data_IF_950471280170
#
_entry.id   IF_950471280170
#
_cell.length_a   1.000
_cell.length_b   1.000
_cell.length_c   1.000
_cell.angle_alpha   90.00
_cell.angle_beta   90.00
_cell.angle_gamma   90.00
#
_symmetry.space_group_name_H-M   'P 1'
#
loop_
_entity.id
_entity.type
_entity.pdbx_description
1 polymer ?
#
# COMPACT_ATOMS: atom_id res chain seq x y z
N UNK A 1 -17.26 15.52 46.35
CA UNK A 1 -16.14 15.54 45.08
C UNK A 1 -16.43 14.10 44.70
N UNK A 2 -16.59 13.29 45.87
CA UNK A 2 -16.72 11.69 45.40
C UNK A 2 -17.50 11.66 44.63
N UNK A 3 -18.39 11.94 45.10
CA UNK A 3 -20.13 11.68 44.78
C UNK A 3 -20.70 11.79 44.03
N UNK A 4 -20.10 12.97 42.78
CA UNK A 4 -20.01 13.09 40.97
C UNK A 4 -19.76 12.25 40.67
N UNK A 5 -18.30 12.09 41.09
CA UNK A 5 -17.61 10.72 40.16
C UNK A 5 -18.12 9.25 40.39
N UNK A 6 -18.83 9.29 41.51
CA UNK A 6 -20.03 7.32 41.46
C UNK A 6 -21.28 8.15 40.81
N UNK A 7 -21.78 9.50 40.82
CA UNK A 7 -22.84 9.22 39.65
C UNK A 7 -23.23 9.46 38.14
N UNK A 8 -21.60 9.37 38.03
CA UNK A 8 -21.28 9.91 36.52
C UNK A 8 -20.67 8.60 36.11
N UNK A 9 -20.66 7.45 37.02
CA UNK A 9 -19.94 6.18 36.46
C UNK A 9 -21.12 5.11 36.65
N UNK A 10 -22.14 5.46 37.44
CA UNK A 10 -23.61 4.93 37.31
C UNK A 10 -24.30 5.40 35.99
N UNK A 11 -24.03 6.49 35.63
CA UNK A 11 -24.57 6.93 34.46
C UNK A 11 -24.00 6.22 33.40
N UNK A 12 -22.64 6.11 32.98
CA UNK A 12 -21.91 5.53 31.98
C UNK A 12 -22.50 3.73 32.12
N UNK A 13 -22.49 3.21 33.38
CA UNK A 13 -23.27 2.08 33.32
C UNK A 13 -24.56 1.29 32.80
N UNK A 14 -25.24 2.59 33.05
CA UNK A 14 -26.58 2.73 32.66
C UNK A 14 -26.63 2.84 30.90
N UNK A 15 -25.28 3.58 30.20
CA UNK A 15 -25.70 3.62 29.08
C UNK A 15 -24.98 2.47 28.13
N UNK A 16 -24.34 2.23 28.97
CA UNK A 16 -23.37 0.44 28.34
C UNK A 16 -24.44 -0.52 28.12
N UNK A 17 -25.29 -0.67 29.47
CA UNK A 17 -26.14 -1.99 29.04
C UNK A 17 -27.92 -1.75 28.24
N UNK A 18 -27.81 -0.92 27.64
CA UNK A 18 -28.48 -0.48 27.25
C UNK A 18 -28.45 -1.32 25.45
N UNK A 19 -29.13 -2.84 25.70
CA UNK A 19 -28.75 -3.65 24.26
C UNK A 19 -30.00 -3.12 23.15
N UNK A 20 -29.98 -2.83 22.33
CA UNK A 20 -30.23 -2.93 21.12
C UNK A 20 -28.74 -3.89 20.09
N UNK A 21 -29.03 -5.16 19.91
CA UNK A 21 -27.86 -5.19 18.94
C UNK A 21 -27.93 -4.78 17.97
N UNK A 22 -26.85 -4.24 17.59
CA UNK A 22 -26.08 -3.07 16.09
C UNK A 22 -26.75 -3.92 15.16
N UNK A 23 -27.50 -3.28 14.30
CA UNK A 23 -27.71 -3.87 12.77
C UNK A 23 -26.70 -4.02 11.94
N UNK A 24 -26.47 -4.53 11.41
CA UNK A 24 -25.28 -4.80 10.33
C UNK A 24 -25.62 -3.75 9.50
N UNK A 25 -24.26 -3.12 9.53
CA UNK A 25 -23.63 -1.68 8.36
C UNK A 25 -23.66 -2.40 7.14
N UNK A 26 -24.63 -1.67 6.25
CA UNK A 26 -24.86 -1.73 5.08
C UNK A 26 -24.11 -0.56 4.84
N UNK A 27 -23.13 -0.54 3.96
CA UNK A 27 -22.83 1.24 3.25
C UNK A 27 -23.71 1.05 2.30
N UNK A 28 -24.49 2.84 1.80
CA UNK A 28 -24.86 3.49 1.18
C UNK A 28 -26.48 2.40 1.04
N UNK A 29 -28.10 3.61 0.88
CA UNK A 29 -28.57 3.48 0.16
C UNK A 29 -28.99 3.24 -0.76
N UNK A 30 -30.07 2.40 -1.07
CA UNK A 30 -30.46 2.37 -2.71
C UNK A 30 -31.00 3.23 -3.53
N UNK A 31 -30.46 3.85 -3.87
CA UNK A 31 -31.88 4.16 -4.85
C UNK A 31 -32.31 4.01 -5.71
N UNK A 32 -33.49 3.69 -5.65
CA UNK A 32 -34.97 3.32 -6.15
C UNK A 32 -35.33 1.93 -5.55
N UNK A 33 -36.73 2.10 -4.62
CA UNK A 33 -37.81 1.87 -4.05
C UNK A 33 -38.75 2.90 -3.47
N UNK A 34 -39.72 2.66 -4.54
CA UNK A 34 -41.21 3.74 -3.65
C UNK A 34 -41.94 3.25 -2.15
N UNK A 35 -42.69 3.73 -2.09
CA UNK A 35 -42.76 4.58 -0.96
C UNK A 35 -43.70 3.28 0.38
N UNK A 36 -42.83 3.20 1.19
CA UNK A 36 -42.95 2.57 2.50
C UNK A 36 -42.19 3.41 3.69
N UNK A 37 -42.66 4.11 4.67
CA UNK A 37 -42.62 4.91 5.66
C UNK A 37 -40.94 4.61 6.24
N UNK A 38 -40.54 5.81 6.43
CA UNK A 38 -39.34 5.80 7.33
C UNK A 38 -39.61 6.19 8.84
N UNK A 39 -39.00 5.68 10.04
CA UNK A 39 -38.96 6.62 10.93
C UNK A 39 -38.08 7.55 11.03
N UNK A 40 -38.63 8.70 11.89
CA UNK A 40 -37.62 10.18 11.24
C UNK A 40 -36.14 9.70 11.79
N UNK A 41 -34.93 10.11 11.71
CA UNK A 41 -33.63 10.17 12.12
C UNK A 41 -33.66 10.90 12.88
N UNK A 42 -33.09 10.34 14.62
CA UNK A 42 -33.57 11.16 15.38
C UNK A 42 -32.52 12.35 15.39
N UNK A 43 -32.55 13.95 15.75
CA UNK A 43 -31.58 14.78 15.79
C UNK A 43 -30.23 14.53 16.50
N UNK A 44 -30.11 13.57 17.14
CA UNK A 44 -28.58 13.56 17.56
C UNK A 44 -27.67 13.00 16.88
N UNK A 45 -28.35 11.82 16.30
CA UNK A 45 -27.07 11.32 14.98
C UNK A 45 -27.16 12.17 14.02
N UNK A 46 -27.70 12.97 13.32
CA UNK A 46 -27.18 13.97 12.60
C UNK A 46 -26.45 14.91 13.27
N UNK A 47 -26.69 15.32 14.04
CA UNK A 47 -25.52 16.01 14.88
C UNK A 47 -24.15 15.84 14.62
N UNK A 48 -24.20 14.27 15.07
CA UNK A 48 -23.06 13.55 15.33
C UNK A 48 -22.15 13.39 13.87
N UNK A 49 -22.72 13.28 12.89
CA UNK A 49 -22.86 12.64 11.40
C UNK A 49 -22.18 14.18 10.81
N UNK A 50 -23.05 15.52 11.31
CA UNK A 50 -22.68 16.38 10.67
C UNK A 50 -20.72 17.07 11.50
N UNK A 51 -20.98 16.80 12.66
CA UNK A 51 -19.86 16.83 13.66
C UNK A 51 -18.41 16.16 12.19
N UNK A 52 -18.95 15.03 12.65
CA UNK A 52 -17.82 14.25 11.60
C UNK A 52 -17.20 14.66 10.46
N UNK A 53 -18.51 15.30 9.72
CA UNK A 53 -18.36 15.83 8.38
C UNK A 53 -17.28 16.99 8.30
N UNK A 54 -17.85 18.08 9.11
CA UNK A 54 -16.89 19.40 9.38
C UNK A 54 -15.45 18.79 9.99
N UNK A 55 -15.37 17.82 10.41
CA UNK A 55 -14.21 17.28 11.06
C UNK A 55 -13.25 16.99 9.82
N UNK A 56 -13.85 16.45 8.93
CA UNK A 56 -13.47 15.96 7.51
C UNK A 56 -13.01 16.93 6.64
N UNK A 57 -13.75 18.11 6.33
CA UNK A 57 -14.18 18.80 5.51
C UNK A 57 -13.06 20.08 6.18
N UNK A 58 -12.57 19.88 7.51
CA UNK A 58 -11.87 20.76 8.10
C UNK A 58 -10.11 20.22 7.95
N UNK A 59 -10.26 18.56 7.73
CA UNK A 59 -8.93 17.86 7.57
C UNK A 59 -8.57 17.88 6.12
N UNK A 60 -9.41 18.17 4.90
CA UNK A 60 -9.22 18.36 3.33
C UNK A 60 -8.61 19.64 3.63
N UNK A 61 -9.44 20.71 3.97
CA UNK A 61 -8.79 21.94 3.87
C UNK A 61 -7.46 22.05 4.46
N UNK A 62 -7.22 21.70 5.68
CA UNK A 62 -5.92 21.44 6.07
C UNK A 62 -4.27 21.19 4.76
N UNK A 63 -5.14 19.74 4.21
CA UNK A 63 -4.30 19.10 3.05
C UNK A 63 -3.85 20.12 2.11
N UNK A 64 -5.59 20.85 1.55
CA UNK A 64 -5.32 21.72 0.35
C UNK A 64 -4.34 22.69 0.25
N UNK A 65 -4.27 23.73 1.99
CA UNK A 65 -3.80 24.75 1.94
C UNK A 65 -1.88 24.05 2.59
N UNK A 66 -1.95 23.08 2.82
CA UNK A 66 -0.47 22.49 2.88
C UNK A 66 0.18 22.51 1.50
N UNK A 67 -0.66 21.47 0.61
CA UNK A 67 -0.68 21.52 -0.80
C UNK A 67 0.02 22.85 -1.62
N UNK A 68 -0.97 23.99 -1.19
CA UNK A 68 -0.72 25.38 -1.94
C UNK A 68 0.61 25.76 -1.38
N UNK A 69 1.13 25.33 -0.23
CA UNK A 69 2.06 26.14 0.67
C UNK A 69 3.16 25.46 0.04
N UNK A 70 3.65 24.20 -0.06
CA UNK A 70 4.47 23.29 -0.87
C UNK A 70 4.65 23.71 -2.53
N UNK A 71 3.57 24.34 -2.72
CA UNK A 71 3.63 24.99 -4.53
C UNK A 71 3.85 25.95 -4.63
N UNK A 72 3.63 26.72 -3.75
CA UNK A 72 4.34 28.80 -3.80
C UNK A 72 6.05 28.11 -3.16
N UNK A 73 6.35 27.36 -2.61
CA UNK A 73 7.71 27.25 -2.13
C UNK A 73 8.50 26.70 -3.46
N UNK A 74 7.70 26.29 -4.63
CA UNK A 74 8.68 25.38 -5.42
C UNK A 74 8.67 26.56 -6.81
N UNK A 75 8.31 27.49 -6.71
CA UNK A 75 7.81 28.33 -7.78
C UNK A 75 9.13 29.54 -7.56
N UNK A 76 9.93 29.89 -6.39
CA UNK A 76 10.34 31.15 -5.91
C UNK A 76 11.68 31.21 -6.29
N UNK A 77 12.30 29.76 -7.14
CA UNK A 77 13.31 29.20 -7.36
C UNK A 77 13.78 29.53 -9.09
N UNK A 78 12.89 29.83 -9.31
CA UNK A 78 13.15 29.39 -11.31
C UNK A 78 12.75 31.14 -11.77
N UNK A 79 13.77 31.99 -11.77
CA UNK A 79 14.10 32.94 -12.42
C UNK A 79 15.60 33.07 -12.60
N UNK A 80 16.27 32.62 -13.72
CA UNK A 80 17.35 33.69 -14.74
C UNK A 80 17.35 33.05 -15.90
N UNK A 81 17.19 33.68 -17.02
CA UNK A 81 18.03 33.62 -17.89
C UNK A 81 16.67 32.76 -20.09
N UNK A 82 16.21 33.91 -20.11
CA UNK A 82 15.89 34.10 -21.57
C UNK A 82 17.53 34.16 -22.23
N UNK A 83 17.78 34.04 -23.68
CA UNK A 83 17.14 33.61 -24.74
C UNK A 83 18.05 33.83 -26.20
N UNK A 84 17.71 32.87 -26.47
CA UNK A 84 17.81 33.27 -28.53
C UNK A 84 17.93 32.02 -29.40
N UNK A 85 17.09 31.89 -30.03
CA UNK A 85 16.97 31.25 -31.44
C UNK A 85 18.42 31.16 -32.15
N UNK A 86 18.75 29.88 -32.97
CA UNK A 86 18.33 30.07 -34.56
C UNK A 86 19.02 28.78 -34.90
N UNK A 87 18.07 27.93 -35.89
CA UNK A 87 18.75 26.63 -36.06
C UNK A 87 19.38 26.53 -38.18
N UNK A 88 19.58 25.06 -37.95
CA UNK A 88 19.98 24.89 -39.12
C UNK A 88 19.63 23.27 -39.58
N UNK A 89 18.48 23.17 -40.98
CA UNK A 89 17.61 21.81 -41.19
C UNK A 89 18.38 21.52 -42.23
N UNK A 90 18.37 20.33 -42.50
CA UNK A 90 18.95 19.07 -43.49
C UNK A 90 19.93 18.59 -44.11
N UNK A 91 20.67 17.68 -44.52
CA UNK A 91 19.72 16.74 -45.28
C UNK A 91 20.36 14.86 -45.48
N UNK A 92 19.72 14.26 -46.14
CA UNK A 92 19.70 12.77 -46.05
C UNK A 92 21.25 12.11 -46.88
N UNK A 93 21.54 10.96 -46.19
CA UNK A 93 21.94 9.89 -46.97
C UNK A 93 22.02 8.25 -46.19
N UNK A 94 21.64 7.45 -46.53
CA UNK A 94 21.84 6.07 -47.70
C UNK A 94 22.55 5.38 -47.42
N UNK A 95 22.54 4.06 -47.22
CA UNK A 95 23.40 3.09 -47.91
C UNK A 95 22.55 1.94 -46.92
N UNK A 96 22.49 0.65 -47.72
CA UNK A 96 22.67 -0.37 -47.27
C UNK A 96 23.68 -1.48 -47.26
N UNK A 97 24.11 -2.59 -46.44
CA UNK A 97 24.85 -3.45 -46.37
C UNK A 97 24.88 -4.73 -45.28
N UNK A 98 24.14 -5.86 -46.05
CA UNK A 98 24.28 -7.38 -45.70
C UNK A 98 25.41 -7.95 -45.29
N UNK A 99 25.16 -9.27 -44.31
CA UNK A 99 26.14 -10.15 -44.67
C UNK A 99 26.73 -10.65 -42.90
N UNK A 100 26.33 -11.96 -42.74
CA UNK A 100 27.40 -12.42 -42.08
C UNK A 100 27.68 -13.19 -40.61
N UNK A 101 26.78 -14.42 -40.47
CA UNK A 101 27.45 -14.88 -38.90
C UNK A 101 29.04 -14.88 -38.60
N UNK A 102 29.26 -14.97 -37.26
CA UNK A 102 30.18 -15.90 -36.57
C UNK A 102 29.64 -16.05 -35.35
N UNK A 103 29.80 -17.28 -34.63
CA UNK A 103 29.70 -17.51 -33.51
C UNK A 103 30.64 -17.77 -32.26
N UNK A 104 30.60 -16.94 -31.32
CA UNK A 104 31.74 -17.57 -30.42
C UNK A 104 31.25 -17.64 -29.43
N UNK A 105 30.84 -18.43 -28.17
CA UNK A 105 30.21 -18.95 -27.02
C UNK A 105 31.39 -18.56 -25.94
N UNK A 106 30.68 -17.34 -24.84
CA UNK A 106 31.38 -17.61 -23.71
C UNK A 106 30.34 -16.84 -22.68
N UNK A 107 30.62 -17.56 -21.45
CA UNK A 107 29.22 -17.40 -20.54
C UNK A 107 29.47 -16.05 -19.67
N UNK A 108 28.42 -14.99 -19.62
CA UNK A 108 28.35 -14.46 -18.29
C UNK A 108 27.50 -13.41 -18.08
N UNK A 109 26.04 -13.47 -17.61
CA UNK A 109 25.19 -12.94 -17.14
C UNK A 109 23.57 -12.97 -17.28
N UNK A 110 23.47 -14.64 -17.36
CA UNK A 110 21.77 -14.70 -17.18
C UNK A 110 21.62 -14.61 -15.49
N UNK A 111 20.12 -13.71 -15.34
CA UNK A 111 19.17 -13.77 -14.98
C UNK A 111 18.36 -12.57 -14.34
N UNK A 112 17.26 -11.73 -15.24
CA UNK A 112 17.19 -11.33 -15.32
C UNK A 112 15.25 -11.62 -15.32
N UNK A 113 15.29 -12.80 -14.09
CA UNK A 113 13.90 -13.59 -14.52
C UNK A 113 12.48 -12.45 -14.15
N UNK A 114 12.33 -12.04 -15.28
CA UNK A 114 10.76 -11.74 -15.52
C UNK A 114 9.89 -12.72 -15.18
N UNK A 115 8.67 -12.33 -13.95
CA UNK A 115 8.12 -12.54 -13.48
C UNK A 115 7.02 -13.62 -14.50
N UNK A 116 6.86 -15.05 -14.24
CA UNK A 116 5.96 -16.05 -14.96
C UNK A 116 4.14 -15.17 -15.12
N UNK A 117 4.07 -15.45 -16.31
CA UNK A 117 2.38 -15.07 -16.31
C UNK A 117 1.55 -16.04 -15.57
N UNK A 118 0.63 -15.94 -15.17
CA UNK A 118 -0.57 -16.91 -14.70
C UNK A 118 -1.13 -17.61 -16.14
N UNK A 119 -1.72 -18.86 -15.86
CA UNK A 119 -2.46 -19.34 -17.29
C UNK A 119 -3.87 -18.68 -16.78
N UNK A 120 -4.51 -18.63 -18.24
CA UNK A 120 -5.91 -18.09 -18.29
C UNK A 120 -7.01 -18.60 -16.89
N UNK A 121 -6.60 -19.97 -16.85
CA UNK A 121 -7.33 -21.18 -15.81
C UNK A 121 -7.32 -20.77 -14.31
N UNK A 122 -6.41 -20.39 -14.23
CA UNK A 122 -5.06 -20.00 -12.89
C UNK A 122 -6.05 -18.59 -12.52
N UNK A 123 -5.47 -17.70 -13.20
CA UNK A 123 -6.10 -16.47 -13.65
C UNK A 123 -7.65 -16.10 -13.12
N UNK A 124 -8.39 -17.18 -14.06
CA UNK A 124 -10.20 -17.21 -13.48
C UNK A 124 -10.13 -17.72 -12.56
N UNK A 125 -9.84 -18.97 -11.74
CA UNK A 125 -9.90 -19.74 -10.57
C UNK A 125 -9.20 -18.76 -9.75
N UNK A 126 -8.52 -17.42 -9.81
CA UNK A 126 -8.13 -16.62 -8.68
C UNK A 126 -8.98 -15.73 -8.51
N UNK A 127 -8.93 -14.92 -9.90
CA UNK A 127 -10.27 -14.18 -9.77
C UNK A 127 -11.61 -14.17 -9.12
N UNK A 128 -12.42 -15.40 -9.24
CA UNK A 128 -13.51 -16.01 -9.15
C UNK A 128 -13.48 -16.11 -7.34
N UNK A 129 -12.24 -16.76 -7.19
CA UNK A 129 -11.68 -17.10 -5.45
C UNK A 129 -12.14 -15.83 -4.32
N UNK A 130 -11.04 -14.58 -5.72
CA UNK A 130 -11.03 -13.12 -4.66
C UNK A 130 -12.21 -12.59 -4.36
N UNK A 131 -13.03 -12.16 -6.18
CA UNK A 131 -13.91 -11.32 -6.50
C UNK A 131 -15.25 -12.05 -6.52
N UNK A 132 -15.53 -13.29 -6.44
CA UNK A 132 -16.83 -13.98 -7.29
C UNK A 132 -17.05 -14.12 -8.23
N UNK A 133 -17.91 -14.31 -8.42
CA UNK A 133 -18.54 -14.27 -10.14
C UNK A 133 -19.46 -13.05 -10.29
N UNK A 134 -19.66 -12.36 -9.25
CA UNK A 134 -20.31 -11.07 -9.79
C UNK A 134 -19.65 -9.71 -8.88
N UNK A 135 -18.10 -9.64 -9.26
CA UNK A 135 -18.10 -8.53 -9.03
C UNK A 135 -18.43 -6.90 -9.87
N UNK A 136 -18.74 -5.86 -9.21
CA UNK A 136 -18.34 -5.02 -9.97
C UNK A 136 -17.51 -3.99 -10.53
N UNK A 137 -17.67 -3.01 -11.26
CA UNK A 137 -16.02 -2.36 -11.82
C UNK A 137 -15.94 -1.43 -11.05
N UNK A 138 -16.92 -1.06 -10.02
CA UNK A 138 -16.56 0.05 -8.64
C UNK A 138 -15.88 -0.75 -7.37
N UNK A 139 -16.29 -2.08 -7.71
CA UNK A 139 -14.87 -2.58 -5.93
C UNK A 139 -13.84 -2.68 -6.69
N UNK A 140 -13.53 -3.14 -8.23
CA UNK A 140 -12.41 -3.30 -8.42
C UNK A 140 -11.60 -2.03 -8.59
N UNK A 141 -12.48 -1.26 -8.93
CA UNK A 141 -11.12 0.28 -8.83
C UNK A 141 -11.09 0.65 -7.42
N UNK A 142 -11.67 0.52 -6.63
CA UNK A 142 -11.36 0.32 -5.19
C UNK A 142 -10.47 -0.49 -4.43
N UNK A 143 -10.09 -1.71 -5.36
CA UNK A 143 -8.80 -2.17 -5.22
C UNK A 143 -7.72 -2.01 -5.61
N UNK A 144 -7.70 -1.48 -7.03
CA UNK A 144 -6.67 -0.91 -7.91
C UNK A 144 -6.66 0.75 -7.64
N UNK A 145 -6.66 1.05 -6.56
CA UNK A 145 -7.04 2.72 -6.09
C UNK A 145 -6.35 2.33 -4.54
N UNK A 146 -5.73 1.29 -3.90
CA UNK A 146 -5.52 1.73 -2.71
C UNK A 146 -3.87 0.73 -2.59
N UNK A 147 -3.01 1.83 -1.92
CA UNK A 147 -1.47 2.06 -1.95
C UNK A 147 -1.54 1.59 -0.03
N UNK A 148 -0.15 0.90 -0.03
CA UNK A 148 -0.14 0.42 1.18
C UNK A 148 0.75 1.85 1.93
N UNK A 149 0.69 2.71 2.33
CA UNK A 149 1.28 4.19 2.82
C UNK A 149 1.06 4.43 4.04
N UNK A 150 1.96 4.97 4.84
CA UNK A 150 1.60 5.36 5.92
C UNK A 150 1.43 6.93 6.11
N UNK A 151 0.18 7.31 7.40
CA UNK A 151 -0.20 8.35 7.11
C UNK A 151 0.81 9.55 6.96
N UNK A 152 0.71 10.73 6.20
CA UNK A 152 1.36 11.91 6.28
C UNK A 152 1.02 12.66 7.35
N UNK A 153 0.29 12.44 8.11
CA UNK A 153 -0.37 13.40 9.50
C UNK A 153 0.73 12.76 10.44
N UNK A 154 1.43 13.88 11.36
CA UNK A 154 2.29 13.18 12.97
C UNK A 154 1.50 12.60 13.51
N UNK A 155 0.32 12.61 13.59
CA UNK A 155 -0.23 12.27 15.01
C UNK A 155 -0.37 10.78 14.46
N UNK A 156 -1.09 10.30 13.35
CA UNK A 156 -1.63 9.23 12.94
C UNK A 156 -0.24 8.79 12.30
N UNK A 157 0.91 9.26 12.10
CA UNK A 157 2.29 8.85 11.44
C UNK A 157 2.65 7.23 11.26
N UNK A 158 2.15 6.30 12.01
CA UNK A 158 2.53 4.51 11.99
C UNK A 158 1.50 4.21 11.15
N UNK A 159 0.11 4.76 10.88
CA UNK A 159 -0.95 4.44 10.55
C UNK A 159 -0.80 3.80 8.91
N UNK A 160 -1.39 2.97 8.41
CA UNK A 160 -1.36 2.83 7.29
C UNK A 160 -3.05 3.56 6.52
N UNK A 161 -2.52 4.64 5.51
CA UNK A 161 -4.00 5.05 5.20
C UNK A 161 -4.73 4.10 4.32
N UNK A 162 -6.03 4.30 4.63
CA UNK A 162 -7.36 3.93 3.83
C UNK A 162 -8.01 4.59 3.03
N UNK A 163 -7.83 4.61 1.96
CA UNK A 163 -9.07 5.53 1.06
C UNK A 163 -10.32 4.76 0.18
N UNK A 164 -10.40 4.17 0.28
CA UNK A 164 -11.26 3.20 -0.51
C UNK A 164 -11.77 1.86 0.53
N UNK A 165 -13.16 1.50 0.15
CA UNK A 165 -13.63 0.64 0.93
C UNK A 165 -13.52 -0.74 0.40
N UNK A 166 -13.32 -1.89 0.87
CA UNK A 166 -12.92 -3.25 0.57
C UNK A 166 -11.45 -3.71 0.74
N UNK A 167 -10.29 -3.20 0.72
CA UNK A 167 -9.12 -3.81 0.59
C UNK A 167 -8.57 -3.74 2.44
N UNK A 168 -9.62 -3.20 3.60
CA UNK A 168 -9.55 -3.05 4.65
C UNK A 168 -8.96 -4.34 5.55
N UNK A 169 -8.98 -5.56 4.94
CA UNK A 169 -8.68 -6.50 5.69
C UNK A 169 -7.58 -7.07 5.05
N UNK A 170 -7.09 -6.65 4.16
CA UNK A 170 -5.60 -6.18 4.07
C UNK A 170 -5.14 -5.44 4.52
N UNK A 171 -4.97 -4.16 4.82
CA UNK A 171 -4.44 -2.98 5.27
C UNK A 171 -4.53 -3.22 6.89
N UNK A 172 -5.55 -3.66 7.26
CA UNK A 172 -5.42 -4.24 8.75
C UNK A 172 -4.63 -5.21 9.37
N UNK A 173 -4.25 -6.28 8.52
CA UNK A 173 -3.38 -7.43 8.85
C UNK A 173 -2.01 -6.89 8.79
N UNK A 174 -1.84 -6.30 7.22
CA UNK A 174 -0.53 -5.88 7.15
C UNK A 174 0.10 -4.13 8.85
N UNK A 175 -1.32 -3.84 9.14
CA UNK A 175 -0.91 -2.59 10.36
C UNK A 175 -0.30 -4.05 11.26
N UNK A 176 -1.35 -4.71 11.78
CA UNK A 176 -1.01 -5.66 12.89
C UNK A 176 0.46 -5.66 12.98
N UNK A 177 1.04 -6.61 12.12
CA UNK A 177 2.40 -7.01 11.50
C UNK A 177 3.32 -5.86 11.95
N UNK A 178 3.05 -4.85 11.00
CA UNK A 178 4.21 -3.37 11.13
C UNK A 178 4.06 -2.84 12.57
N UNK A 179 2.89 -2.95 13.56
CA UNK A 179 2.91 -2.75 15.06
C UNK A 179 3.83 -3.72 15.66
N UNK A 180 3.64 -4.71 15.24
CA UNK A 180 4.46 -5.75 15.79
C UNK A 180 6.17 -5.23 15.67
N UNK A 181 6.47 -5.29 14.25
CA UNK A 181 7.64 -5.12 14.20
C UNK A 181 8.50 -3.69 14.61
N UNK A 182 7.46 -2.14 15.07
CA UNK A 182 7.97 -1.40 15.27
C UNK A 182 7.75 -0.99 17.02
N UNK A 183 6.96 -1.71 17.51
CA UNK A 183 6.75 -1.48 19.11
C UNK A 183 7.83 -3.16 19.67
N UNK A 184 7.92 -4.27 19.17
CA UNK A 184 8.65 -5.39 19.80
C UNK A 184 9.43 -6.04 19.04
N UNK A 185 10.23 -5.36 18.26
CA UNK A 185 11.17 -5.48 17.51
C UNK A 185 12.26 -4.87 17.60
N UNK A 186 13.46 -4.22 18.29
CA UNK A 186 14.65 -3.16 18.47
C UNK A 186 15.12 -3.03 16.66
N UNK A 187 15.79 -2.16 16.55
CA UNK A 187 16.14 -1.67 15.53
C UNK A 187 18.00 -2.23 15.83
N UNK A 188 17.95 -3.43 15.70
CA UNK A 188 19.38 -4.09 15.36
C UNK A 188 20.52 -2.82 15.21
N UNK A 189 20.65 -1.83 15.60
CA UNK A 189 21.82 -1.28 15.09
C UNK A 189 23.14 -1.68 14.91
N UNK A 190 23.10 -1.92 13.30
CA UNK A 190 24.40 -2.54 12.73
C UNK A 190 25.74 -2.69 13.19
N UNK A 191 25.54 -3.65 14.08
CA UNK A 191 27.34 -4.14 13.94
C UNK A 191 26.69 -5.88 14.35
N UNK A 192 26.96 -7.10 14.08
CA UNK A 192 27.45 -8.13 13.88
C UNK A 192 26.93 -9.17 12.47
N UNK A 193 28.11 -9.87 12.05
CA UNK A 193 27.68 -10.32 10.73
C UNK A 193 27.16 -11.69 10.20
N UNK A 194 26.56 -11.90 9.13
CA UNK A 194 25.58 -12.44 8.83
C UNK A 194 25.96 -13.91 8.63
N UNK A 195 25.67 -14.52 9.96
CA UNK A 195 25.69 -16.12 10.22
C UNK A 195 25.14 -16.50 11.55
N UNK A 196 23.95 -16.56 11.88
CA UNK A 196 22.83 -17.51 12.33
C UNK A 196 21.78 -17.44 11.89
N UNK A 197 20.99 -18.80 11.93
CA UNK A 197 19.41 -19.45 11.41
C UNK A 197 18.71 -18.83 12.48
N UNK A 198 17.74 -17.70 12.20
CA UNK A 198 16.94 -17.53 13.44
C UNK A 198 15.88 -18.36 13.37
N UNK A 199 15.68 -19.52 14.32
CA UNK A 199 14.77 -20.68 14.28
C UNK A 199 13.39 -19.58 15.06
N UNK A 200 12.96 -19.67 14.57
CA UNK A 200 11.19 -19.02 14.98
C UNK A 200 10.44 -19.64 15.66
N UNK A 201 11.19 -20.39 16.44
CA UNK A 201 10.74 -21.70 17.47
C UNK A 201 11.15 -21.00 19.11
N UNK A 202 9.85 -20.09 19.63
CA UNK A 202 10.36 -19.88 20.83
C UNK A 202 11.17 -19.43 21.49
N UNK A 203 12.02 -18.05 21.22
CA UNK A 203 12.55 -17.68 21.98
C UNK A 203 11.56 -16.80 23.27
N UNK A 204 11.84 -17.29 23.84
CA UNK A 204 11.28 -16.72 25.60
C UNK A 204 11.66 -15.13 25.31
N UNK A 205 10.13 -15.05 25.69
CA UNK A 205 10.61 -12.93 25.85
C UNK A 205 11.14 -12.82 26.61
N UNK A 206 12.81 -12.94 26.63
CA UNK A 206 13.80 -12.00 27.44
C UNK A 206 13.28 -11.16 27.85
N UNK A 207 12.98 -11.05 29.77
CA UNK A 207 12.59 -9.76 30.06
C UNK A 207 13.22 -8.69 30.06
N UNK A 208 13.71 -7.83 29.24
CA UNK A 208 14.30 -6.70 28.69
C UNK A 208 12.94 -6.08 28.53
N UNK A 209 12.77 -5.21 29.66
CA UNK A 209 12.08 -4.10 29.16
C UNK A 209 11.96 -3.13 28.18
N UNK A 210 11.59 -3.45 26.73
CA UNK A 210 11.77 -2.59 25.84
C UNK A 210 10.16 -1.46 26.01
N UNK A 211 10.73 -0.78 26.69
CA UNK A 211 9.42 0.34 26.44
C UNK A 211 10.50 0.88 25.67
N UNK A 212 9.60 0.79 24.30
CA UNK A 212 9.83 1.82 23.18
C UNK A 212 9.36 2.86 23.47
N UNK A 213 10.50 4.36 23.80
CA UNK A 213 9.92 5.73 24.04
C UNK A 213 8.81 5.93 23.38
N UNK A 214 8.10 6.24 24.41
CA UNK A 214 6.39 6.79 24.30
C UNK A 214 6.45 7.81 22.81
N UNK A 215 7.25 8.17 22.49
CA UNK A 215 7.27 9.02 21.12
C UNK A 215 7.37 7.98 20.04
N UNK A 216 5.71 7.68 19.40
CA UNK A 216 5.62 7.40 18.38
C UNK A 216 5.99 8.00 17.32
N UNK A 217 5.89 9.12 17.04
CA UNK A 217 6.11 10.00 16.54
C UNK A 217 7.97 10.26 16.16
N UNK A 218 8.42 9.44 16.83
CA UNK A 218 9.99 9.78 16.59
C UNK A 218 10.68 8.99 15.34
N UNK A 219 9.67 7.97 14.86
CA UNK A 219 10.24 6.79 14.28
C UNK A 219 10.08 7.34 12.30
N UNK A 220 11.22 7.66 12.21
CA UNK A 220 11.69 7.40 10.73
C UNK A 220 11.44 6.93 9.58
N UNK A 221 11.12 7.41 8.70
CA UNK A 221 10.23 7.14 7.32
C UNK A 221 11.03 5.81 6.88
N UNK A 222 12.39 5.21 7.23
CA UNK A 222 13.16 4.10 7.06
C UNK A 222 12.60 2.83 8.06
N UNK A 223 12.70 3.41 9.42
CA UNK A 223 12.11 2.85 10.15
C UNK A 223 11.23 1.43 9.68
N UNK A 224 10.17 2.68 9.39
CA UNK A 224 8.54 2.48 8.98
C UNK A 224 8.48 1.54 7.75
N UNK A 225 9.29 2.04 6.90
CA UNK A 225 9.43 1.13 5.42
C UNK A 225 10.10 -0.04 6.15
N UNK A 226 11.30 -0.63 6.68
CA UNK A 226 11.59 -1.52 7.29
C UNK A 226 10.77 -2.90 7.35
N UNK A 227 9.84 -2.21 8.52
CA UNK A 227 8.87 -2.63 9.45
C UNK A 227 7.71 -3.35 8.78
N UNK A 228 7.39 -2.22 7.08
CA UNK A 228 6.58 -3.08 6.33
C UNK A 228 6.97 -3.87 5.86
N UNK A 229 8.23 -3.76 4.73
CA UNK A 229 9.03 -4.97 4.23
C UNK A 229 8.64 -6.49 5.21
N UNK A 230 9.65 -6.16 6.54
CA UNK A 230 9.27 -7.38 7.16
C UNK A 230 7.89 -7.84 7.39
N UNK A 231 6.50 -7.33 7.79
CA UNK A 231 5.84 -7.68 7.99
C UNK A 231 5.13 -7.99 7.10
N UNK A 232 4.88 -7.38 5.87
CA UNK A 232 4.85 -8.20 4.43
C UNK A 232 5.46 -9.57 4.13
N UNK A 233 6.72 -9.82 3.85
CA UNK A 233 7.56 -11.03 3.88
C UNK A 233 6.57 -11.95 4.74
N UNK A 234 6.87 -11.38 6.47
CA UNK A 234 6.38 -12.63 6.81
C UNK A 234 5.07 -13.08 6.71
N UNK A 235 4.27 -12.01 6.89
CA UNK A 235 2.75 -12.68 6.14
C UNK A 235 2.82 -13.45 4.79
N UNK A 236 2.74 -13.31 4.39
CA UNK A 236 3.55 -13.83 2.68
C UNK A 236 4.34 -15.41 2.80
N UNK A 237 4.79 -15.16 3.70
CA UNK A 237 5.31 -16.54 3.97
C UNK A 237 4.34 -17.81 5.11
N UNK A 238 3.71 -17.05 5.85
CA UNK A 238 2.65 -17.41 6.80
C UNK A 238 1.60 -18.21 5.72
N UNK A 239 1.26 -17.31 5.02
CA UNK A 239 0.13 -17.65 3.86
C UNK A 239 0.95 -19.20 3.34
N UNK A 240 2.21 -19.22 2.75
CA UNK A 240 3.03 -20.49 2.09
C UNK A 240 3.19 -21.27 2.99
N UNK A 241 2.59 -21.87 4.52
CA UNK A 241 3.35 -22.49 5.38
C UNK A 241 4.80 -22.49 5.98
N UNK A 242 5.11 -21.47 5.52
CA UNK A 242 6.54 -21.08 5.57
C UNK A 242 7.69 -21.68 4.94
N UNK A 243 7.04 -21.67 3.79
CA UNK A 243 7.66 -22.55 2.69
C UNK A 243 8.43 -21.98 1.62
N UNK A 244 7.29 -21.16 1.63
CA UNK A 244 7.23 -20.16 0.30
C UNK A 244 6.50 -18.85 0.30
N UNK A 245 7.08 -17.77 -0.52
CA UNK A 245 6.65 -16.95 -0.69
C UNK A 245 6.24 -16.86 -2.33
N UNK A 246 4.62 -15.83 -2.35
CA UNK A 246 4.16 -15.65 -4.07
C UNK A 246 3.93 -14.32 -3.95
N UNK A 247 4.68 -13.65 -4.76
CA UNK A 247 4.54 -12.09 -4.92
C UNK A 247 4.46 -11.63 -6.07
N UNK A 248 3.72 -11.02 -6.47
CA UNK A 248 3.27 -10.41 -8.07
C UNK A 248 3.74 -9.39 -7.86
N UNK A 249 3.57 -8.93 -9.36
CA UNK A 249 3.97 -7.23 -9.87
C UNK A 249 3.23 -7.46 -11.21
N UNK A 250 3.91 -5.79 -11.75
CA UNK A 250 2.73 -5.88 -12.27
C UNK A 250 4.09 -6.05 -13.67
N UNK A 251 3.84 -6.22 -15.13
CA UNK A 251 4.17 -6.34 -16.16
C UNK A 251 5.13 -5.26 -16.83
N UNK A 252 4.73 -3.79 -16.44
CA UNK A 252 4.91 -2.48 -17.14
C UNK A 252 5.91 -1.73 -16.11
N UNK A 253 6.21 -2.62 -15.03
CA UNK A 253 7.42 -2.10 -13.54
C UNK A 253 8.45 -3.14 -13.77
N UNK A 254 8.30 -4.06 -14.66
CA UNK A 254 9.43 -4.86 -14.22
C UNK A 254 10.91 -4.84 -14.88
N UNK A 255 10.84 -3.99 -15.27
CA UNK A 255 12.14 -2.77 -15.89
C UNK A 255 12.82 -1.98 -14.95
N UNK A 256 13.85 -2.14 -14.39
CA UNK A 256 14.99 -1.02 -13.58
C UNK A 256 14.52 0.09 -13.04
N UNK A 257 13.92 -0.30 -11.97
CA UNK A 257 13.95 0.51 -10.83
C UNK A 257 15.33 0.62 -10.00
N UNK A 258 16.39 0.45 -10.42
CA UNK A 258 16.91 0.50 -9.53
C UNK A 258 18.37 1.31 -9.46
N UNK A 259 17.83 2.40 -9.17
CA UNK A 259 18.60 3.53 -9.51
C UNK A 259 18.73 4.90 -8.93
N UNK A 260 17.40 5.28 -8.95
CA UNK A 260 16.65 7.09 -9.06
C UNK A 260 16.20 7.08 -7.59
N UNK A 261 16.31 8.68 -7.44
CA UNK A 261 15.76 9.09 -6.34
C UNK A 261 14.32 8.93 -5.95
N UNK A 262 14.06 8.74 -5.08
CA UNK A 262 12.58 8.34 -4.10
C UNK A 262 11.32 9.06 -4.47
N UNK A 263 11.47 9.95 -4.65
CA UNK A 263 10.16 10.97 -5.51
C UNK A 263 10.26 10.68 -6.64
N UNK A 264 11.50 10.37 -7.73
CA UNK A 264 11.17 10.43 -9.20
C UNK A 264 11.15 9.14 -9.36
N UNK A 265 11.06 8.40 -8.71
CA UNK A 265 10.46 6.98 -8.53
C UNK A 265 8.61 6.68 -8.46
N UNK A 266 8.15 7.92 -7.80
CA UNK A 266 6.99 7.86 -7.31
C UNK A 266 6.17 8.51 -8.52
N UNK A 267 6.75 9.68 -9.12
CA UNK A 267 6.07 10.15 -10.11
C UNK A 267 6.20 8.85 -11.70
N UNK A 268 7.06 8.39 -11.58
CA UNK A 268 7.36 6.98 -12.85
C UNK A 268 6.45 6.08 -12.62
N UNK A 269 5.87 5.62 -11.19
CA UNK A 269 5.08 4.64 -11.52
C UNK A 269 4.00 5.55 -11.74
N UNK A 270 3.48 6.40 -10.84
CA UNK A 270 2.42 7.14 -10.85
C UNK A 270 1.79 7.46 -12.68
N UNK A 271 3.06 8.02 -13.15
CA UNK A 271 2.66 8.15 -14.71
C UNK A 271 2.37 6.80 -15.31
N UNK A 272 3.25 5.91 -15.33
CA UNK A 272 3.37 4.28 -15.87
C UNK A 272 1.86 3.80 -15.34
N UNK A 273 1.54 3.48 -14.18
CA UNK A 273 -0.01 3.08 -13.87
C UNK A 273 -0.85 4.24 -14.36
N UNK A 274 -1.18 5.04 -15.00
CA UNK A 274 -2.11 6.34 -15.21
C UNK A 274 -2.45 5.93 -16.36
N UNK A 275 -3.82 5.54 -16.31
CA UNK A 275 -4.95 4.63 -17.42
C UNK A 275 -5.22 2.71 -17.06
N UNK A 276 -4.25 2.67 -16.27
CA UNK A 276 -4.28 1.04 -15.65
C UNK A 276 -5.38 0.67 -15.30
N UNK A 277 -6.13 -0.37 -15.17
CA UNK A 277 -7.40 -0.71 -14.69
C UNK A 277 -7.73 -2.41 -14.73
N UNK A 278 -7.98 -3.02 -14.09
CA UNK A 278 -7.86 -4.21 -13.87
C UNK A 278 -9.77 -4.83 -14.07
N UNK A 279 -10.30 -4.28 -14.84
CA UNK A 279 -11.87 -4.44 -14.77
C UNK A 279 -12.19 -6.27 -14.90
N UNK A 280 -11.18 -7.06 -15.34
CA UNK A 280 -11.50 -8.41 -16.20
C UNK A 280 -10.47 -9.27 -15.24
N UNK A 281 -11.06 -10.49 -15.24
CA UNK A 281 -9.64 -11.58 -14.80
C UNK A 281 -8.68 -11.20 -16.40
N UNK A 282 -8.91 -11.47 -17.59
CA UNK A 282 -8.11 -11.39 -18.76
C UNK A 282 -6.96 -10.18 -18.63
N UNK A 283 -7.94 -8.51 -18.46
CA UNK A 283 -7.10 -7.83 -17.97
C UNK A 283 -6.16 -8.09 -16.94
N UNK A 284 -6.44 -9.15 -15.90
CA UNK A 284 -5.14 -9.25 -14.44
C UNK A 284 -4.15 -10.21 -14.87
N UNK A 285 -4.59 -11.19 -16.15
CA UNK A 285 -3.60 -12.29 -15.90
C UNK A 285 -2.90 -11.32 -16.85
N UNK A 286 -3.00 -10.40 -17.83
CA UNK A 286 -2.37 -9.69 -18.85
C UNK A 286 -1.19 -8.76 -18.10
N UNK A 287 -1.52 -8.35 -16.96
CA UNK A 287 -0.89 -7.09 -16.55
C UNK A 287 0.00 -7.75 -15.33
N UNK A 288 -0.54 -8.89 -14.61
CA UNK A 288 -0.03 -9.41 -13.29
C UNK A 288 1.13 -10.82 -14.09
N UNK A 289 2.44 -10.42 -12.91
CA UNK A 289 3.30 -11.65 -12.87
C UNK A 289 3.66 -12.08 -11.25
N UNK A 290 4.40 -13.28 -11.42
CA UNK A 290 3.93 -13.90 -10.56
C UNK A 290 5.39 -14.07 -10.15
N UNK A 291 5.91 -14.44 -9.03
CA UNK A 291 7.41 -15.17 -8.63
C UNK A 291 7.36 -15.56 -7.25
N UNK A 292 7.78 -16.52 -7.23
CA UNK A 292 7.74 -17.50 -6.31
C UNK A 292 9.14 -17.78 -5.43
N UNK A 293 9.05 -17.49 -4.39
CA UNK A 293 10.65 -17.61 -3.59
C UNK A 293 9.98 -18.45 -2.45
N UNK A 294 11.64 -19.11 -2.16
CA UNK A 294 11.48 -20.09 -1.48
C UNK A 294 12.17 -19.90 0.30
N UNK A 295 13.38 -18.68 -0.09
CA UNK A 295 14.13 -17.85 0.88
C UNK A 295 14.05 -17.00 0.98
N UNK A 296 13.38 -16.43 2.63
CA UNK A 296 12.88 -15.31 3.01
C UNK A 296 13.90 -14.13 3.03
N UNK A 297 15.04 -14.17 2.93
CA UNK A 297 16.16 -13.35 2.88
C UNK A 297 15.67 -12.61 1.10
N UNK A 298 15.87 -13.61 0.19
CA UNK A 298 15.47 -13.28 -1.32
C UNK A 298 14.43 -12.60 -1.33
N UNK A 299 13.14 -13.39 -0.59
CA UNK A 299 11.57 -12.46 -0.76
C UNK A 299 11.78 -10.74 -0.24
N UNK A 300 12.50 -10.82 1.19
CA UNK A 300 12.96 -9.68 1.57
C UNK A 300 13.29 -8.72 0.80
N UNK A 301 14.83 -9.01 0.03
CA UNK A 301 15.12 -7.84 -0.65
C UNK A 301 14.25 -7.60 -1.96
N UNK A 302 13.17 -8.72 -2.75
CA UNK A 302 12.23 -7.89 -3.78
C UNK A 302 11.75 -7.10 -3.42
N UNK A 303 10.15 -7.26 -2.13
CA UNK A 303 10.01 -6.62 -1.80
C UNK A 303 10.69 -5.21 -1.18
N UNK A 304 11.53 -4.84 -0.55
CA UNK A 304 12.04 -3.65 -0.39
C UNK A 304 12.21 -3.15 -1.53
N UNK A 305 13.10 -3.62 -2.46
CA UNK A 305 12.79 -3.01 -4.07
C UNK A 305 11.66 -2.35 -4.40
N UNK A 306 10.55 -2.81 -4.32
CA UNK A 306 9.74 -3.02 -4.54
C UNK A 306 8.48 -2.44 -3.62
N UNK A 307 9.02 -1.38 -2.79
CA UNK A 307 8.49 -0.99 -1.82
C UNK A 307 7.22 0.42 -2.50
N UNK A 308 7.84 0.81 -3.36
CA UNK A 308 7.35 2.00 -4.03
C UNK A 308 6.28 1.36 -4.86
N UNK A 309 6.15 0.43 -5.52
CA UNK A 309 5.30 0.24 -6.03
C UNK A 309 3.85 -0.15 -5.21
N UNK A 310 4.12 -1.42 -3.89
CA UNK A 310 3.26 -1.80 -2.80
C UNK A 310 2.48 -0.14 -1.97
N UNK A 311 3.38 0.87 -2.05
CA UNK A 311 2.83 1.85 -1.70
C UNK A 311 2.20 2.98 -2.87
N UNK A 312 2.25 2.68 -4.14
CA UNK A 312 1.15 3.00 -5.80
C UNK A 312 -0.26 2.88 -4.88
N UNK A 313 -0.94 3.26 -6.12
CA UNK A 313 -2.24 2.87 -5.82
C UNK A 313 -2.47 1.25 -6.07
N UNK A 314 -1.90 0.94 -6.88
CA UNK A 314 -2.08 -0.91 -7.19
C UNK A 314 -1.28 -1.94 -5.77
N UNK A 315 -1.45 -1.33 -4.83
CA UNK A 315 -0.53 -1.59 -3.69
C UNK A 315 -1.49 -2.74 -3.01
N UNK A 316 -2.70 -2.65 -2.44
CA UNK A 316 -3.64 -3.74 -2.16
C UNK A 316 -3.82 -4.53 -2.90
N UNK A 317 -3.89 -4.74 -4.26
CA UNK A 317 -4.43 -5.57 -5.09
C UNK A 317 -3.26 -6.66 -5.12
N UNK A 318 -1.77 -5.67 -5.56
CA UNK A 318 -1.16 -6.58 -6.04
C UNK A 318 -0.54 -7.50 -4.61
N UNK A 319 -0.66 -6.89 -3.30
CA UNK A 319 -0.52 -7.58 -2.13
C UNK A 319 -1.73 -8.73 -1.97
N UNK A 320 -2.85 -8.56 -2.22
CA UNK A 320 -3.81 -9.75 -1.64
C UNK A 320 -3.83 -10.97 -3.03
N UNK A 321 -3.11 -10.94 -4.37
CA UNK A 321 -2.79 -11.75 -5.12
C UNK A 321 -1.25 -12.40 -4.70
#
# INVERSE_FOLDING_TARGET
MADQEEEDLRMALRMSMQHKPPEPKRSKPRENAGPAGLPEESPELKNLKLQRELMAAAAEKRMMAAKNTAAAAAVGSASKVEKSVVGAKQEKSGGAGAGGHKCVDECKGKNVKSGKELSLAEANQLFLMVFGGEVTKDILAQWSNQGIRFSPDPETSMGLVQHEGGPCGVLATIQAFVLKYLLFVPEEFGKVEPNMPHNLGSSRFSKSECVASDNFASFTEERKSRALVRSMCEILFLCGSNKRAVIATLSILDSDIEGSEDCLKDDIIAKALEGLSIESCSALQKVLRINTYSSQAIAFQRLKVMISVFQSRMGAMLFLI
#
